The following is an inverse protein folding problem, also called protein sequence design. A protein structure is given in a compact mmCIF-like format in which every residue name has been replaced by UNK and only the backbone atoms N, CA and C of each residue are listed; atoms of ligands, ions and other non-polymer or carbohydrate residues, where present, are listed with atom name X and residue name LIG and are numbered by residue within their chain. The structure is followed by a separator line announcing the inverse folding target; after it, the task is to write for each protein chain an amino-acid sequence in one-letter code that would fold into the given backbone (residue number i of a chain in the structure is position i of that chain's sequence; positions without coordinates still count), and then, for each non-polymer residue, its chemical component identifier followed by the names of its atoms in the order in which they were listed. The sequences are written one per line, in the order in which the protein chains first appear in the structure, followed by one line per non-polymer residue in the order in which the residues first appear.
data_IF_965324093909
#
_entry.id   IF_965324093909
#
_cell.length_a   1.000
_cell.length_b   1.000
_cell.length_c   1.000
_cell.angle_alpha   90.00
_cell.angle_beta   90.00
_cell.angle_gamma   90.00
#
_symmetry.space_group_name_H-M   'P 1'
#
loop_
_entity.id
_entity.type
_entity.pdbx_description
1 polymer ?
#
# COMPACT_ATOMS: atom_id res chain seq x y z
N UNK A 1 -27.52 12.77 -39.95
CA UNK A 1 -26.99 12.81 -38.79
C UNK A 1 -26.84 11.13 -38.28
N UNK A 2 -26.16 10.69 -38.81
CA UNK A 2 -25.35 9.32 -37.86
C UNK A 2 -24.95 9.41 -36.45
N UNK A 3 -25.69 8.82 -35.63
CA UNK A 3 -24.94 8.82 -34.13
C UNK A 3 -24.29 7.09 -34.33
N UNK A 4 -22.47 7.25 -34.53
CA UNK A 4 -21.72 6.53 -34.56
C UNK A 4 -21.55 5.95 -32.83
N UNK A 5 -22.05 5.35 -32.66
CA UNK A 5 -21.63 4.61 -30.90
C UNK A 5 -20.60 4.18 -30.98
N UNK A 6 -19.59 4.99 -29.92
CA UNK A 6 -18.61 4.20 -29.43
C UNK A 6 -18.53 3.52 -28.42
N UNK A 7 -18.71 2.17 -29.27
CA UNK A 7 -18.93 1.05 -28.59
C UNK A 7 -17.74 -0.16 -28.86
N UNK A 8 -16.40 0.46 -29.46
CA UNK A 8 -15.30 -0.64 -29.32
C UNK A 8 -14.34 -0.49 -28.19
N UNK A 9 -14.90 -0.73 -27.41
CA UNK A 9 -14.26 -1.47 -25.97
C UNK A 9 -14.43 -2.74 -25.27
N UNK A 10 -13.87 -3.37 -26.16
CA UNK A 10 -13.64 -4.99 -25.72
C UNK A 10 -13.54 -4.85 -24.00
N UNK A 11 -14.09 -5.48 -22.96
CA UNK A 11 -13.84 -5.69 -21.58
C UNK A 11 -13.24 -6.66 -21.62
N UNK A 12 -12.71 -7.39 -22.34
CA UNK A 12 -11.90 -8.34 -22.98
C UNK A 12 -10.58 -8.40 -22.79
N UNK A 13 -9.71 -6.93 -22.53
CA UNK A 13 -8.75 -6.10 -22.55
C UNK A 13 -7.91 -7.14 -21.89
N UNK A 14 -6.82 -7.78 -22.80
CA UNK A 14 -6.41 -8.81 -21.68
C UNK A 14 -5.61 -8.47 -20.36
N UNK A 15 -6.67 -8.76 -19.49
CA UNK A 15 -5.86 -8.46 -18.01
C UNK A 15 -5.40 -9.49 -17.27
N UNK A 16 -4.12 -9.54 -17.15
CA UNK A 16 -3.45 -10.60 -15.86
C UNK A 16 -4.02 -10.68 -15.10
N UNK A 17 -4.99 -8.91 -14.60
CA UNK A 17 -5.70 -9.27 -13.56
C UNK A 17 -6.67 -10.42 -13.08
N UNK A 18 -8.10 -10.77 -14.48
CA UNK A 18 -9.00 -11.16 -14.27
C UNK A 18 -8.93 -12.79 -13.96
N UNK A 19 -7.40 -12.94 -14.94
CA UNK A 19 -7.05 -14.29 -14.41
C UNK A 19 -6.43 -14.79 -13.08
N UNK A 20 -5.77 -13.99 -12.56
CA UNK A 20 -4.94 -14.65 -11.25
C UNK A 20 -6.37 -14.23 -10.42
N UNK A 21 -7.52 -13.25 -10.32
CA UNK A 21 -8.97 -13.39 -9.66
C UNK A 21 -9.46 -14.82 -9.82
N UNK A 22 -9.76 -15.32 -11.22
CA UNK A 22 -10.18 -16.53 -11.23
C UNK A 22 -9.57 -17.98 -10.31
N UNK A 23 -8.05 -17.24 -10.61
CA UNK A 23 -7.44 -18.47 -9.69
C UNK A 23 -7.70 -18.54 -7.91
N UNK A 24 -7.91 -17.01 -7.87
CA UNK A 24 -7.84 -16.66 -6.23
C UNK A 24 -9.45 -17.86 -5.67
N UNK A 25 -9.93 -18.41 -7.00
CA UNK A 25 -11.98 -18.82 -6.40
C UNK A 25 -11.84 -20.34 -6.27
N UNK A 26 -10.49 -21.14 -6.08
CA UNK A 26 -10.24 -22.58 -5.63
C UNK A 26 -10.76 -22.85 -4.69
N UNK A 27 -11.13 -24.55 -4.62
CA UNK A 27 -11.81 -25.13 -3.54
C UNK A 27 -11.04 -25.98 -2.28
N UNK A 28 -9.66 -25.26 -2.78
CA UNK A 28 -8.24 -25.74 -2.02
C UNK A 28 -7.36 -24.94 -1.92
N UNK A 29 -6.54 -24.56 -0.56
CA UNK A 29 -5.67 -23.72 -0.94
C UNK A 29 -4.14 -24.42 -1.83
N UNK A 30 -3.71 -25.31 -2.06
CA UNK A 30 -2.99 -26.00 -2.92
C UNK A 30 -3.02 -25.82 -3.98
N UNK A 31 -4.76 -26.03 -4.42
CA UNK A 31 -4.59 -25.47 -6.19
C UNK A 31 -4.54 -24.12 -6.10
N UNK A 32 -5.01 -23.92 -5.67
CA UNK A 32 -5.06 -22.31 -5.48
C UNK A 32 -3.71 -21.80 -5.84
N UNK A 33 -2.41 -22.35 -4.64
CA UNK A 33 -1.52 -21.88 -4.83
C UNK A 33 -0.73 -22.14 -6.24
N UNK A 34 -1.13 -23.28 -6.53
CA UNK A 34 -0.19 -23.96 -8.15
C UNK A 34 -0.98 -23.39 -9.15
N UNK A 35 -2.13 -22.45 -9.17
CA UNK A 35 -3.22 -22.17 -9.85
C UNK A 35 -2.34 -20.02 -10.24
N UNK A 36 -1.91 -19.86 -9.08
CA UNK A 36 -1.05 -18.96 -8.98
C UNK A 36 0.07 -18.88 -9.70
N UNK A 37 0.73 -19.90 -9.30
CA UNK A 37 1.71 -19.72 -9.82
C UNK A 37 2.11 -19.75 -11.43
N UNK A 38 1.00 -20.71 -12.15
CA UNK A 38 0.82 -20.66 -13.32
C UNK A 38 0.63 -19.66 -14.07
N UNK A 39 -0.26 -18.76 -13.30
CA UNK A 39 -1.39 -17.70 -14.20
C UNK A 39 0.22 -16.63 -13.80
N UNK A 40 0.89 -16.56 -12.88
CA UNK A 40 1.57 -15.30 -12.91
C UNK A 40 2.81 -16.29 -13.93
N UNK A 41 3.05 -17.08 -14.09
CA UNK A 41 4.59 -17.43 -14.90
C UNK A 41 3.77 -17.20 -16.43
N UNK A 42 2.23 -17.30 -17.05
CA UNK A 42 1.91 -17.10 -18.18
C UNK A 42 1.87 -15.54 -18.25
N UNK A 43 1.45 -14.86 -17.66
CA UNK A 43 1.47 -13.38 -17.60
C UNK A 43 2.81 -13.08 -17.86
N UNK A 44 3.99 -13.61 -17.14
CA UNK A 44 5.65 -13.24 -17.40
C UNK A 44 6.12 -14.10 -18.98
N UNK A 45 5.60 -14.90 -19.15
CA UNK A 45 6.04 -15.13 -20.61
C UNK A 45 5.59 -14.08 -21.87
N UNK A 46 4.26 -13.81 -21.92
CA UNK A 46 3.71 -13.21 -22.85
C UNK A 46 4.16 -11.81 -23.17
N UNK A 47 5.20 -11.08 -22.33
CA UNK A 47 5.70 -9.61 -22.96
C UNK A 47 6.05 -9.33 -24.12
N UNK A 48 6.07 -10.69 -24.87
CA UNK A 48 6.48 -9.74 -26.63
C UNK A 48 4.81 -9.39 -26.87
N UNK A 49 4.03 -9.92 -25.93
CA UNK A 49 2.57 -8.85 -26.66
C UNK A 49 1.76 -8.15 -26.22
N UNK A 50 3.02 -7.82 -25.02
CA UNK A 50 2.83 -5.86 -24.72
C UNK A 50 2.31 -5.36 -25.28
N UNK A 51 1.66 -4.33 -25.64
CA UNK A 51 1.91 -3.14 -25.96
C UNK A 51 1.93 -2.15 -25.01
N UNK A 52 3.50 -2.03 -25.09
CA UNK A 52 4.34 -0.78 -24.08
C UNK A 52 3.43 0.39 -24.27
N UNK A 53 3.06 0.81 -25.44
CA UNK A 53 2.58 2.71 -25.25
C UNK A 53 0.96 2.34 -24.48
N UNK A 54 0.18 1.77 -24.16
CA UNK A 54 -0.85 1.35 -22.94
C UNK A 54 -0.27 1.76 -21.69
N UNK A 55 0.76 1.04 -21.66
CA UNK A 55 1.50 0.76 -19.85
C UNK A 55 2.10 2.25 -19.31
N UNK A 56 1.61 3.23 -19.77
CA UNK A 56 1.90 4.89 -19.49
C UNK A 56 3.54 4.79 -18.91
N UNK A 57 4.19 3.61 -19.07
CA UNK A 57 6.05 4.10 -19.34
C UNK A 57 6.24 4.93 -20.05
N UNK A 58 6.54 5.66 -20.23
CA UNK A 58 7.40 6.45 -21.06
C UNK A 58 8.96 5.50 -21.27
N UNK A 59 9.21 5.13 -22.46
CA UNK A 59 10.59 4.97 -22.38
C UNK A 59 11.30 5.92 -22.72
N UNK A 60 12.46 6.20 -21.85
CA UNK A 60 13.47 7.05 -22.27
C UNK A 60 14.29 6.48 -23.48
N UNK A 61 13.92 7.52 -24.08
CA UNK A 61 14.91 7.06 -25.41
C UNK A 61 16.63 6.62 -25.21
N UNK A 62 17.20 5.92 -25.49
CA UNK A 62 18.61 5.41 -25.58
C UNK A 62 19.80 6.55 -25.39
N UNK A 63 19.38 7.66 -26.16
CA UNK A 63 20.24 9.30 -26.08
C UNK A 63 20.08 9.79 -24.72
N UNK A 64 19.67 9.72 -23.79
CA UNK A 64 19.58 9.68 -22.24
C UNK A 64 20.71 8.69 -21.60
N UNK A 65 20.99 7.58 -21.84
CA UNK A 65 21.67 6.36 -21.39
C UNK A 65 22.97 6.29 -21.92
N UNK A 66 23.32 7.09 -23.25
CA UNK A 66 24.43 7.52 -24.09
C UNK A 66 25.40 8.45 -23.26
N UNK A 67 24.89 9.39 -22.11
CA UNK A 67 25.39 10.39 -21.64
C UNK A 67 26.19 9.67 -20.44
N UNK A 68 26.81 8.33 -20.20
CA UNK A 68 27.70 8.03 -19.45
C UNK A 68 28.93 8.28 -20.30
N UNK A 69 29.43 9.45 -20.20
CA UNK A 69 31.13 10.04 -20.29
C UNK A 69 31.64 9.39 -19.94
N UNK A 70 32.51 8.06 -20.42
CA UNK A 70 33.09 7.08 -20.21
C UNK A 70 34.92 7.64 -19.56
N UNK A 71 34.92 8.68 -19.95
CA UNK A 71 36.02 9.58 -19.39
C UNK A 71 36.10 10.53 -17.96
N UNK A 72 35.29 10.36 -17.25
CA UNK A 72 35.15 11.23 -15.96
C UNK A 72 36.01 10.17 -15.35
N UNK A 73 37.11 9.99 -14.78
CA UNK A 73 38.15 9.74 -13.71
C UNK A 73 37.61 10.09 -12.69
N UNK A 74 37.45 9.23 -11.17
CA UNK A 74 36.57 9.35 -10.06
C UNK A 74 36.90 11.27 -9.63
N UNK A 75 36.53 11.93 -9.36
CA UNK A 75 36.54 12.93 -8.53
C UNK A 75 36.04 12.38 -7.13
N UNK A 76 37.26 12.58 -6.37
CA UNK A 76 37.51 12.08 -4.99
C UNK A 76 36.44 11.69 -4.30
N UNK A 77 36.27 10.48 -3.61
CA UNK A 77 35.69 9.73 -2.62
C UNK A 77 34.28 10.74 -1.88
N UNK A 78 35.14 11.91 -1.75
CA UNK A 78 34.88 12.59 -0.42
C UNK A 78 33.81 13.51 -1.07
N UNK A 79 34.05 14.05 -2.16
CA UNK A 79 33.52 14.52 -3.18
C UNK A 79 31.60 14.01 -3.31
N UNK A 80 31.97 12.69 -3.90
CA UNK A 80 30.66 12.08 -4.31
C UNK A 80 29.81 11.98 -3.07
N UNK A 81 30.02 11.42 -1.54
CA UNK A 81 29.84 11.25 -0.20
C UNK A 81 29.34 12.91 -0.04
N UNK A 82 29.80 14.00 -0.74
CA UNK A 82 29.00 15.10 -0.10
C UNK A 82 27.74 15.21 -0.67
N UNK A 83 27.76 15.13 -1.86
CA UNK A 83 26.66 15.16 -3.28
C UNK A 83 25.65 13.99 -3.02
N UNK A 84 25.80 12.91 -2.58
CA UNK A 84 24.75 12.04 -2.01
C UNK A 84 23.95 12.35 -0.62
N UNK A 85 25.27 12.98 0.35
CA UNK A 85 24.43 13.70 1.05
C UNK A 85 23.50 14.87 1.50
N UNK A 86 24.27 15.35 0.16
CA UNK A 86 23.53 16.78 -0.08
C UNK A 86 22.44 16.36 -0.55
N UNK A 87 21.99 15.43 -1.44
CA UNK A 87 20.38 14.74 -2.29
C UNK A 87 19.95 14.02 -1.03
N UNK A 88 20.12 13.11 -0.24
CA UNK A 88 19.86 12.80 0.93
C UNK A 88 19.15 13.58 2.03
N UNK A 89 19.60 14.55 2.22
CA UNK A 89 18.94 15.78 3.09
C UNK A 89 17.69 16.62 2.34
N UNK A 90 18.04 16.47 0.72
CA UNK A 90 16.61 17.19 0.03
C UNK A 90 15.83 16.25 -0.11
N UNK A 91 15.93 15.05 0.01
CA UNK A 91 14.74 13.75 0.39
C UNK A 91 13.93 13.76 1.21
N UNK A 92 15.31 13.99 2.44
CA UNK A 92 14.25 13.80 4.05
C UNK A 92 13.76 15.35 4.33
N UNK A 93 14.05 16.37 3.94
CA UNK A 93 13.26 17.24 3.84
C UNK A 93 11.73 17.55 3.19
N UNK A 94 11.63 16.70 1.61
CA UNK A 94 10.54 17.18 0.99
C UNK A 94 9.78 16.19 1.99
N UNK A 95 10.47 14.84 2.14
CA UNK A 95 9.33 13.81 2.93
C UNK A 95 8.68 14.14 4.59
N UNK A 96 9.45 15.36 4.93
CA UNK A 96 9.27 15.65 6.05
C UNK A 96 8.00 16.96 6.03
N UNK A 97 8.36 17.29 4.97
CA UNK A 97 7.21 18.52 4.91
C UNK A 97 5.82 18.00 3.56
N UNK A 98 5.70 16.66 2.95
CA UNK A 98 4.68 16.14 2.80
C UNK A 98 3.95 15.31 3.84
N UNK A 99 4.82 15.01 4.82
CA UNK A 99 4.40 14.30 6.16
C UNK A 99 3.75 15.59 7.35
N UNK A 100 3.89 16.70 7.01
CA UNK A 100 3.47 17.59 7.62
C UNK A 100 1.85 17.95 7.40
N UNK A 101 2.03 18.28 6.07
CA UNK A 101 0.72 18.79 5.06
C UNK A 101 -0.14 17.39 5.18
N UNK A 102 -0.07 16.24 5.46
CA UNK A 102 -0.81 15.00 5.25
C UNK A 102 -0.65 14.88 6.40
N UNK A 103 -0.41 15.17 7.36
CA UNK A 103 -1.23 15.18 9.15
C UNK A 103 -2.16 15.91 9.20
N UNK A 104 -1.74 16.99 8.89
CA UNK A 104 -3.31 18.42 9.03
C UNK A 104 -4.26 18.48 8.59
N UNK A 105 -3.73 17.40 6.86
CA UNK A 105 -5.36 17.14 6.03
C UNK A 105 -6.12 15.85 6.62
N UNK A 106 -5.36 14.82 7.78
CA UNK A 106 -6.05 13.71 8.32
C UNK A 106 -6.54 14.50 9.59
N UNK A 107 -6.47 15.24 10.60
CA UNK A 107 -7.08 15.89 11.69
C UNK A 107 -8.08 16.60 11.66
N UNK A 108 -8.46 17.32 10.26
CA UNK A 108 -9.12 18.45 9.95
C UNK A 108 -10.52 17.69 9.70
N UNK A 109 -10.86 16.44 9.81
CA UNK A 109 -12.11 15.91 8.74
C UNK A 109 -12.45 14.87 9.84
N UNK A 110 -12.16 15.05 11.28
CA UNK A 110 -12.81 14.61 12.63
C UNK A 110 -13.50 16.23 13.38
N UNK A 111 -14.29 16.52 12.68
CA UNK A 111 -14.93 17.92 13.19
C UNK A 111 -15.92 17.37 13.85
N UNK A 112 -15.78 17.47 15.34
CA UNK A 112 -17.45 17.77 16.19
C UNK A 112 -18.60 17.39 14.85
N UNK A 113 -19.41 16.28 15.31
CA UNK A 113 -20.63 16.25 15.93
C UNK A 113 -20.95 15.88 16.92
N UNK A 114 -22.08 17.01 18.30
CA UNK A 114 -22.42 16.30 19.25
C UNK A 114 -23.26 15.73 19.63
N UNK A 115 -23.26 14.57 18.49
CA UNK A 115 -24.11 13.48 18.93
C UNK A 115 -23.66 12.14 19.39
N UNK A 116 -24.30 11.35 20.87
CA UNK A 116 -23.95 9.91 21.11
C UNK A 116 -23.34 9.24 20.05
N UNK A 117 -22.14 8.97 20.77
CA UNK A 117 -21.61 7.65 19.86
C UNK A 117 -22.27 6.70 19.54
N UNK A 118 -22.83 6.05 18.81
CA UNK A 118 -23.97 5.17 18.35
C UNK A 118 -23.47 3.69 19.18
N UNK A 119 -24.39 3.32 19.49
CA UNK A 119 -24.14 1.63 20.20
C UNK A 119 -23.55 1.01 19.45
N UNK A 120 -22.41 0.56 19.23
CA UNK A 120 -21.60 -0.56 18.16
C UNK A 120 -22.71 -1.67 18.23
N UNK A 121 -23.46 -2.20 19.30
CA UNK A 121 -24.18 -3.53 18.68
C UNK A 121 -23.46 -4.62 18.93
N UNK A 122 -22.38 -4.78 19.69
CA UNK A 122 -21.22 -5.73 20.24
C UNK A 122 -20.40 -5.60 21.27
N UNK A 123 -20.02 -6.30 22.39
CA UNK A 123 -19.55 -6.02 23.98
C UNK A 123 -18.22 -6.69 23.49
N UNK A 124 -17.29 -6.13 23.88
CA UNK A 124 -15.79 -6.94 24.02
C UNK A 124 -15.48 -6.83 25.84
N UNK A 125 -14.91 -8.30 25.69
CA UNK A 125 -14.92 -8.94 26.94
C UNK A 125 -13.42 -9.37 27.52
N UNK A 126 -12.85 -8.38 28.28
CA UNK A 126 -11.08 -8.99 28.84
C UNK A 126 -11.54 -9.98 29.80
N UNK A 127 -10.20 -11.41 29.35
CA UNK A 127 -10.62 -12.49 30.38
C UNK A 127 -9.33 -12.36 31.24
N UNK A 128 -9.45 -12.41 32.58
CA UNK A 128 -8.01 -12.29 33.47
C UNK A 128 -7.67 -13.60 33.03
N UNK A 129 -6.63 -13.56 32.67
CA UNK A 129 -5.81 -14.91 32.33
C UNK A 129 -4.74 -15.92 33.54
N UNK A 130 -5.19 -15.28 35.03
CA UNK A 130 -5.46 -15.84 36.17
C UNK A 130 -6.32 -16.57 36.73
N UNK A 131 -7.28 -15.59 36.86
CA UNK A 131 -8.69 -16.03 37.52
C UNK A 131 -10.23 -16.60 36.48
N UNK A 132 -9.33 -16.21 35.11
CA UNK A 132 -10.77 -16.52 34.14
C UNK A 132 -11.69 -15.42 34.11
N UNK A 133 -11.94 -14.41 34.92
CA UNK A 133 -12.97 -13.40 35.04
C UNK A 133 -13.14 -12.42 33.99
N UNK A 134 -14.24 -12.42 33.75
CA UNK A 134 -14.66 -11.76 32.23
C UNK A 134 -15.35 -10.35 32.61
N UNK A 135 -14.38 -8.89 32.40
CA UNK A 135 -15.19 -8.00 32.47
C UNK A 135 -15.56 -7.35 31.07
N UNK A 136 -16.35 -6.28 31.40
CA UNK A 136 -17.11 -5.83 29.88
C UNK A 136 -15.65 -4.45 30.21
N UNK A 137 -15.18 -4.47 28.48
CA UNK A 137 -14.59 -3.18 28.28
C UNK A 137 -15.34 -2.15 27.38
N UNK A 138 -15.25 -1.06 28.33
CA UNK A 138 -16.36 0.29 27.93
C UNK A 138 -16.14 0.59 26.08
N UNK A 139 -17.28 0.59 25.82
CA UNK A 139 -17.73 0.98 24.26
C UNK A 139 -16.57 2.36 23.99
N UNK A 140 -16.07 1.54 22.46
CA UNK A 140 -14.89 3.16 22.07
C UNK A 140 -13.62 3.11 22.90
N UNK A 141 -13.13 2.04 24.22
CA UNK A 141 -12.21 2.22 24.50
C UNK A 141 -11.26 1.75 23.73
N UNK A 142 -9.42 2.66 23.29
CA UNK A 142 -8.56 2.92 22.83
C UNK A 142 -8.06 1.29 23.11
N UNK A 143 -7.09 0.90 22.23
CA UNK A 143 -5.99 -0.32 22.85
C UNK A 143 -5.32 0.25 23.90
N UNK A 144 -4.72 0.87 24.08
CA UNK A 144 -4.04 2.13 24.81
C UNK A 144 -4.13 1.86 26.25
N UNK A 145 -6.03 2.04 26.27
CA UNK A 145 -6.64 2.51 27.98
C UNK A 145 -6.83 1.03 27.97
N UNK A 146 -7.45 0.14 27.22
CA UNK A 146 -7.27 -1.66 27.45
C UNK A 146 -5.69 -1.95 27.55
N UNK A 147 -5.35 -1.70 27.78
CA UNK A 147 -3.69 -2.16 28.38
C UNK A 147 -3.21 -1.46 29.98
N UNK A 148 -4.16 -0.05 29.92
CA UNK A 148 -3.86 0.93 31.13
C UNK A 148 -4.74 -0.16 32.07
N UNK A 149 -5.89 -0.76 31.87
CA UNK A 149 -6.73 -1.22 32.73
C UNK A 149 -6.43 -2.66 33.15
N UNK A 150 -5.54 -3.47 32.44
CA UNK A 150 -4.98 -4.96 32.47
C UNK A 150 -3.73 -4.53 33.53
N UNK A 151 -3.28 -3.73 33.25
CA UNK A 151 -1.69 -3.61 33.66
C UNK A 151 -2.11 -3.03 35.06
N UNK A 152 -3.17 -2.36 35.00
CA UNK A 152 -3.34 -2.36 36.99
C UNK A 152 -4.18 -3.53 37.66
N UNK A 153 -4.76 -4.38 36.89
CA UNK A 153 -4.65 -5.70 37.54
C UNK A 153 -3.75 -6.55 37.58
N UNK A 154 -2.53 -6.22 37.40
CA UNK A 154 -1.56 -7.44 37.42
C UNK A 154 -0.91 -6.80 38.43
N UNK A 155 -0.57 -5.75 39.16
CA UNK A 155 -0.11 -5.19 40.55
C UNK A 155 -1.11 -5.91 41.35
N UNK A 156 -2.02 -5.48 41.83
CA UNK A 156 -2.87 -6.07 42.63
C UNK A 156 -2.37 -7.73 42.73
#
# INVERSE_FOLDING_TARGET
DTLSSGSDYDETSFDGYQVIQAANQRTTRDEELAAMKTARMANRVKSSEINESTIGVQTIPDDFISNSDENQMPQSIDQVIESTNGELNEVYAKIKANKASATLSASSKIKDQSETKPDPGFRIYHVDSKTGEKRLVPPYTSARDVDQIISKETQD
#
